data_IF_640367363809
#
_entry.id   IF_640367363809
#
_cell.length_a   1.000
_cell.length_b   1.000
_cell.length_c   1.000
_cell.angle_alpha   90.00
_cell.angle_beta   90.00
_cell.angle_gamma   90.00
#
_symmetry.space_group_name_H-M   'P 1'
#
loop_
_entity.id
_entity.type
_entity.pdbx_description
1 polymer ?
#
# COMPACT_ATOMS: atom_id res chain seq x y z
N UNK A 1 -18.60 4.06 17.47
CA UNK A 1 -17.49 4.52 16.56
C UNK A 1 -17.20 2.83 15.70
N UNK A 2 -17.05 3.30 14.31
CA UNK A 2 -16.97 2.67 13.49
C UNK A 2 -15.19 2.21 13.04
N UNK A 3 -15.10 0.99 13.05
CA UNK A 3 -13.58 0.13 13.27
C UNK A 3 -13.54 -0.60 12.17
N UNK A 4 -12.34 -0.80 11.57
CA UNK A 4 -11.82 -1.96 10.28
C UNK A 4 -10.85 -2.40 10.44
N UNK A 5 -10.88 -3.46 10.35
CA UNK A 5 -9.33 -4.53 10.40
C UNK A 5 -8.79 -4.48 9.85
N UNK A 6 -7.26 -4.87 9.21
CA UNK A 6 -6.33 -5.04 8.32
C UNK A 6 -7.02 -5.81 6.95
N UNK A 7 -7.64 -7.25 7.70
CA UNK A 7 -8.32 -8.25 7.17
C UNK A 7 -9.54 -7.82 6.23
N UNK A 8 -10.38 -6.66 6.57
CA UNK A 8 -11.17 -6.23 6.48
C UNK A 8 -10.72 -5.03 5.31
N UNK A 9 -9.66 -4.00 5.43
CA UNK A 9 -9.21 -3.69 4.75
C UNK A 9 -8.79 -4.00 3.35
N UNK A 10 -7.73 -5.07 3.64
CA UNK A 10 -7.50 -6.13 2.07
C UNK A 10 -8.43 -6.60 1.48
N UNK A 11 -9.88 -6.55 1.72
CA UNK A 11 -10.57 -6.81 1.32
C UNK A 11 -11.32 -5.94 0.08
N UNK A 12 -10.99 -5.17 0.00
CA UNK A 12 -11.77 -3.94 -0.33
C UNK A 12 -10.90 -3.17 -1.69
N UNK A 13 -11.57 -3.07 -2.86
CA UNK A 13 -10.44 -2.60 -3.97
C UNK A 13 -10.24 -1.33 -4.15
N UNK A 14 -9.57 -1.31 -4.23
CA UNK A 14 -8.66 0.43 -4.62
C UNK A 14 -8.94 1.05 -6.08
N UNK A 15 -9.38 2.18 -5.79
CA UNK A 15 -10.06 3.20 -7.04
C UNK A 15 -9.43 4.48 -6.57
N UNK A 16 -8.52 4.46 -7.70
CA UNK A 16 -7.66 6.06 -7.98
C UNK A 16 -8.80 6.68 -8.83
N UNK A 17 -9.12 8.00 -7.70
CA UNK A 17 -9.98 9.53 -8.09
C UNK A 17 -9.67 9.85 -9.75
N UNK A 18 -8.24 10.14 -9.50
CA UNK A 18 -7.91 11.20 -10.64
C UNK A 18 -8.13 10.22 -11.78
N UNK A 19 -8.33 9.08 -11.89
CA UNK A 19 -8.47 8.79 -13.28
C UNK A 19 -9.18 7.38 -13.25
N UNK A 20 -9.85 6.98 -12.48
CA UNK A 20 -10.71 5.91 -12.32
C UNK A 20 -10.39 4.66 -12.33
N UNK A 21 -9.30 4.57 -12.26
CA UNK A 21 -8.22 3.55 -12.63
C UNK A 21 -8.43 2.85 -11.30
N UNK A 22 -8.85 0.76 -11.22
CA UNK A 22 -8.54 0.08 -10.40
C UNK A 22 -7.14 -0.39 -10.11
N UNK A 23 -6.41 0.05 -9.08
CA UNK A 23 -5.34 0.15 -8.44
C UNK A 23 -5.32 -1.45 -7.84
N UNK A 24 -6.26 -2.27 -7.59
CA UNK A 24 -6.08 -3.54 -6.84
C UNK A 24 -6.60 -3.58 -5.70
N UNK A 25 -6.00 -4.75 -4.88
CA UNK A 25 -6.20 -4.86 -3.39
C UNK A 25 -4.76 -4.31 -2.69
N UNK A 26 -4.95 -4.50 -1.65
CA UNK A 26 -3.60 -4.37 -0.56
C UNK A 26 -3.69 -5.70 -0.08
N UNK A 27 -2.43 -6.09 -0.33
CA UNK A 27 -2.02 -7.25 0.90
C UNK A 27 -0.92 -7.04 2.13
N UNK A 28 -0.79 -5.89 2.32
CA UNK A 28 -0.09 -5.53 3.67
C UNK A 28 -0.07 -4.00 3.45
N UNK A 29 0.49 -3.65 5.02
CA UNK A 29 0.54 -2.28 5.10
C UNK A 29 1.54 -2.42 5.85
N UNK A 30 2.28 -0.71 5.39
CA UNK A 30 3.30 -0.97 6.43
C UNK A 30 3.03 0.45 7.23
N UNK A 31 4.17 0.14 8.41
CA UNK A 31 3.80 1.60 9.55
C UNK A 31 4.84 1.84 10.04
N UNK A 32 5.18 2.53 10.88
CA UNK A 32 6.09 3.27 11.12
C UNK A 32 6.78 2.68 12.75
N UNK A 33 7.27 1.28 13.46
CA UNK A 33 7.08 1.42 14.55
C UNK A 33 7.71 1.81 15.52
N UNK A 34 8.34 3.45 14.89
CA UNK A 34 8.68 4.12 16.78
C UNK A 34 7.61 4.90 16.99
N UNK A 35 6.52 5.06 15.74
CA UNK A 35 5.36 5.76 16.18
C UNK A 35 4.04 5.23 15.82
N UNK A 36 4.43 4.32 16.33
CA UNK A 36 3.16 3.59 15.21
C UNK A 36 2.17 4.05 15.00
N UNK A 37 2.39 4.29 13.41
CA UNK A 37 2.04 5.13 12.77
C UNK A 37 1.80 4.06 11.40
N UNK A 38 0.69 4.57 10.59
CA UNK A 38 0.01 3.69 9.63
C UNK A 38 0.98 4.55 8.23
N UNK A 39 1.91 3.89 7.38
CA UNK A 39 2.07 5.18 6.85
C UNK A 39 1.74 4.59 5.12
N UNK A 40 1.76 3.75 4.81
CA UNK A 40 0.67 3.44 3.62
C UNK A 40 -0.12 1.95 3.18
N UNK A 41 -0.62 1.32 2.43
CA UNK A 41 -1.12 0.77 1.78
C UNK A 41 -0.19 -0.05 0.74
N UNK A 42 0.27 -0.79 0.90
CA UNK A 42 1.36 -1.81 -0.12
C UNK A 42 0.51 -2.55 -1.42
N UNK A 43 0.03 -2.59 -2.41
CA UNK A 43 -0.70 -3.24 -3.30
C UNK A 43 0.29 -3.97 -4.37
N UNK A 44 0.71 -5.09 -4.25
CA UNK A 44 1.22 -5.90 -5.04
C UNK A 44 1.58 -5.68 -6.75
N UNK A 45 2.69 -6.00 -7.79
CA UNK A 45 2.06 -5.31 -8.85
C UNK A 45 3.41 -6.45 -9.45
N UNK A 46 2.50 -6.88 -10.52
CA UNK A 46 2.63 -7.69 -11.44
C UNK A 46 3.82 -7.24 -12.20
N UNK A 47 5.14 -7.10 -12.14
CA UNK A 47 5.67 -6.84 -12.92
C UNK A 47 6.20 -7.62 -14.43
N UNK A 48 6.12 -8.43 -14.67
CA UNK A 48 6.39 -9.33 -15.16
C UNK A 48 6.92 -10.65 -15.39
N UNK A 49 7.15 -11.24 -15.93
CA UNK A 49 7.69 -12.41 -15.61
C UNK A 49 9.16 -12.42 -15.15
N UNK A 50 9.51 -11.22 -15.62
CA UNK A 50 11.21 -11.14 -15.33
C UNK A 50 11.53 -10.39 -13.83
N UNK A 51 10.80 -10.48 -12.97
CA UNK A 51 11.23 -10.02 -11.85
C UNK A 51 12.25 -11.17 -11.01
N UNK A 52 12.50 -11.35 -11.18
CA UNK A 52 13.13 -12.52 -10.55
C UNK A 52 12.95 -12.29 -8.92
N UNK A 53 12.18 -12.77 -8.28
CA UNK A 53 12.13 -12.84 -6.81
C UNK A 53 11.52 -11.63 -6.00
N UNK A 54 11.85 -10.75 -6.49
CA UNK A 54 11.48 -9.51 -6.41
C UNK A 54 10.37 -9.10 -6.37
N UNK A 55 9.17 -9.26 -5.45
CA UNK A 55 8.18 -8.26 -5.88
C UNK A 55 8.00 -7.09 -5.45
N UNK A 56 7.53 -6.05 -6.40
CA UNK A 56 7.82 -4.73 -5.87
C UNK A 56 6.13 -4.13 -5.61
N UNK A 57 5.52 -3.55 -5.16
CA UNK A 57 4.13 -3.16 -4.52
C UNK A 57 4.30 -1.26 -4.81
N UNK A 58 2.95 -1.35 -4.68
CA UNK A 58 2.95 0.33 -5.20
C UNK A 58 2.33 0.98 -3.30
N UNK A 59 3.15 1.73 -3.11
CA UNK A 59 2.60 2.28 -1.78
C UNK A 59 1.99 3.31 -1.91
N UNK A 60 1.00 3.09 -1.03
CA UNK A 60 0.44 4.56 -1.20
C UNK A 60 -0.10 4.78 -0.28
N UNK A 61 0.63 6.27 0.45
CA UNK A 61 0.52 7.20 1.28
C UNK A 61 -0.93 7.16 2.22
N UNK A 62 -0.88 6.83 3.53
CA UNK A 62 -2.28 6.76 3.65
C UNK A 62 -2.93 8.16 3.86
N UNK A 63 -1.87 9.27 3.55
CA UNK A 63 -2.82 11.17 3.25
C UNK A 63 -3.30 10.66 2.16
N UNK A 64 -2.92 10.04 1.23
CA UNK A 64 -4.01 10.13 0.07
C UNK A 64 -5.26 9.11 0.07
N UNK A 65 -5.51 9.00 1.09
CA UNK A 65 -6.89 7.94 0.38
C UNK A 65 -7.80 8.83 1.19
N UNK A 66 -9.01 8.68 0.34
CA UNK A 66 -9.99 9.49 0.66
C UNK A 66 -11.18 9.49 1.04
N UNK A 67 -10.93 8.13 1.07
CA UNK A 67 -12.64 7.63 1.37
C UNK A 67 -12.31 6.11 1.31
N UNK A 68 -12.83 5.13 2.72
CA UNK A 68 -13.12 3.92 2.82
C UNK A 68 -14.29 3.80 2.83
N UNK A 69 -14.93 2.92 1.81
CA UNK A 69 -16.51 2.72 1.29
C UNK A 69 -16.60 1.04 1.65
N UNK A 70 -17.54 0.87 1.76
CA UNK A 70 -18.32 -0.55 1.76
C UNK A 70 -17.36 -2.22 0.79
N UNK A 71 -16.97 -1.89 -0.32
CA UNK A 71 -16.29 -2.67 -0.95
C UNK A 71 -15.30 -1.67 -1.98
N UNK A 72 -14.88 -0.41 -1.45
CA UNK A 72 -13.76 -0.05 -1.97
C UNK A 72 -13.31 0.74 -1.33
N UNK A 73 -12.06 1.47 -2.27
CA UNK A 73 -10.76 2.77 -0.89
C UNK A 73 -10.72 3.64 -1.96
N UNK A 74 -11.03 4.64 -1.84
CA UNK A 74 -10.70 5.54 -2.81
C UNK A 74 -9.61 6.62 -2.73
N UNK A 75 -8.65 6.61 -3.33
CA UNK A 75 -7.69 7.55 -2.99
C UNK A 75 -7.45 8.07 -4.83
N UNK A 76 -6.48 9.06 -4.39
CA UNK A 76 -6.13 10.18 -4.90
C UNK A 76 -4.88 10.48 -5.54
N UNK A 77 -4.49 9.96 -6.57
CA UNK A 77 -3.12 9.53 -7.01
C UNK A 77 -2.80 10.16 -8.54
N UNK A 78 -1.72 11.13 -8.82
CA UNK A 78 -1.68 11.34 -10.09
C UNK A 78 -0.80 10.58 -10.74
N UNK A 79 -0.54 10.56 -12.11
CA UNK A 79 0.38 9.40 -12.98
C UNK A 79 1.65 9.65 -12.10
N UNK A 80 1.93 10.67 -12.19
CA UNK A 80 4.00 10.85 -11.57
C UNK A 80 4.14 10.05 -10.23
N UNK A 81 2.92 10.32 -9.57
CA UNK A 81 2.59 9.85 -7.91
C UNK A 81 2.63 8.29 -8.04
N UNK A 82 2.29 7.93 -9.37
CA UNK A 82 1.63 6.23 -9.03
C UNK A 82 3.00 5.69 -9.47
N UNK A 83 3.69 6.47 -10.59
CA UNK A 83 5.30 5.78 -10.80
C UNK A 83 6.57 6.10 -9.82
N UNK A 84 6.31 7.17 -8.94
CA UNK A 84 7.34 7.35 -7.77
C UNK A 84 7.14 6.64 -6.43
N UNK A 85 5.89 5.74 -6.56
CA UNK A 85 5.37 5.19 -5.30
C UNK A 85 5.78 3.49 -5.47
N UNK A 86 6.36 3.28 -6.68
CA UNK A 86 6.66 1.90 -7.04
C UNK A 86 8.06 1.29 -6.42
N UNK A 87 8.21 0.29 -5.49
CA UNK A 87 9.20 0.02 -5.04
C UNK A 87 9.33 -1.33 -4.59
N UNK A 88 10.27 -1.87 -4.31
CA UNK A 88 10.47 -3.01 -3.97
C UNK A 88 10.53 -3.32 -2.75
N UNK A 89 9.93 -4.42 -2.18
CA UNK A 89 9.91 -4.73 -0.92
C UNK A 89 10.72 -4.34 0.01
N UNK A 90 10.67 -3.86 0.89
CA UNK A 90 11.44 -3.35 1.79
C UNK A 90 11.99 -4.55 3.21
N UNK A 91 11.06 -4.94 3.22
CA UNK A 91 10.92 -5.96 4.19
C UNK A 91 12.16 -6.52 4.90
N UNK A 92 12.70 -6.97 4.09
CA UNK A 92 14.34 -7.82 4.31
C UNK A 92 15.31 -7.11 4.54
N UNK A 93 15.33 -5.70 4.76
CA UNK A 93 16.00 -5.44 4.56
C UNK A 93 16.54 -4.68 5.69
N UNK A 94 16.39 -4.42 6.17
CA UNK A 94 16.74 -3.51 7.09
C UNK A 94 16.63 -4.15 8.61
N UNK A 95 16.12 -4.91 8.95
CA UNK A 95 15.84 -5.47 10.34
C UNK A 95 16.95 -5.15 10.51
N UNK A 96 17.55 -5.85 10.39
CA UNK A 96 18.73 -6.12 11.32
C UNK A 96 19.26 -5.25 12.04
N UNK A 97 18.61 -4.59 12.73
CA UNK A 97 19.36 -3.56 13.15
C UNK A 97 18.34 -3.42 14.04
N UNK A 98 17.81 -3.23 14.01
CA UNK A 98 16.77 -2.37 14.73
C UNK A 98 16.31 -3.15 15.65
N UNK A 99 16.26 -3.11 16.42
CA UNK A 99 15.72 -3.82 17.32
C UNK A 99 15.09 -3.54 18.24
N UNK A 100 14.18 -3.09 18.45
CA UNK A 100 13.88 -2.01 19.15
C UNK A 100 13.84 -2.22 20.22
N UNK A 101 14.83 -2.87 20.76
CA UNK A 101 15.17 -3.46 21.94
C UNK A 101 14.84 -2.07 22.58
#
# INVERSE_FOLDING_TARGET
MRQMTTASLCKKEIINLCDGRRLGYATEISFDPKCATVLSLMIPQSKGFLAFGRTEYLFIPWCKIECFGDDTILVRLNEQEICSMVMPDPGEREEKRDKCK
#
